data_IF_999508073605
#
_entry.id   IF_999508073605
#
_cell.length_a   1.000
_cell.length_b   1.000
_cell.length_c   1.000
_cell.angle_alpha   90.00
_cell.angle_beta   90.00
_cell.angle_gamma   90.00
#
_symmetry.space_group_name_H-M   'P 1'
#
loop_
_entity.id
_entity.type
_entity.pdbx_description
1 polymer ?
#
# COMPACT_ATOMS: atom_id res chain seq x y z
N UNK A 1 18.07 -19.31 7.61
CA UNK A 1 16.42 -18.57 7.96
C UNK A 1 15.36 -19.73 8.19
N UNK A 2 15.15 -20.13 9.18
CA UNK A 2 13.47 -20.82 9.72
C UNK A 2 11.93 -20.60 8.86
N UNK A 3 11.50 -20.69 7.77
CA UNK A 3 10.39 -20.20 7.49
C UNK A 3 9.47 -21.21 8.13
N UNK A 4 8.59 -19.99 8.87
CA UNK A 4 6.64 -20.97 9.53
C UNK A 4 5.83 -20.04 8.84
N UNK A 5 5.06 -21.12 8.51
CA UNK A 5 3.56 -19.85 8.46
C UNK A 5 2.56 -20.35 9.64
N UNK A 6 1.82 -19.48 9.70
CA UNK A 6 0.39 -19.63 10.89
C UNK A 6 -0.29 -18.95 10.00
N UNK A 7 -1.53 -19.74 9.15
CA UNK A 7 -2.91 -19.10 9.30
C UNK A 7 -4.35 -19.19 9.49
N UNK A 8 -4.86 -18.87 9.20
CA UNK A 8 -6.58 -19.33 9.45
C UNK A 8 -7.29 -20.34 8.67
N UNK A 9 -6.50 -20.26 7.23
CA UNK A 9 -7.23 -20.80 5.82
C UNK A 9 -5.79 -21.91 5.93
N UNK A 10 -6.68 -23.14 5.00
CA UNK A 10 -5.76 -25.01 4.93
C UNK A 10 -5.30 -24.67 3.44
N UNK A 11 -5.86 -23.37 2.92
CA UNK A 11 -5.66 -23.86 0.73
C UNK A 11 -3.84 -24.04 1.10
N UNK A 12 -3.32 -23.29 1.58
CA UNK A 12 -1.61 -23.01 1.35
C UNK A 12 -0.87 -24.03 1.51
N UNK A 13 -1.59 -25.33 2.36
CA UNK A 13 -0.69 -26.51 2.93
C UNK A 13 0.09 -27.27 1.85
N UNK A 14 -0.15 -27.27 0.55
CA UNK A 14 0.71 -27.97 -0.50
C UNK A 14 1.59 -26.79 -1.15
N UNK A 15 1.83 -25.76 -1.21
CA UNK A 15 2.44 -24.60 -1.69
C UNK A 15 3.53 -25.12 -0.51
N UNK A 16 2.86 -24.98 0.94
CA UNK A 16 4.24 -24.91 1.84
C UNK A 16 4.88 -26.02 2.12
N UNK A 17 4.20 -27.38 1.75
CA UNK A 17 4.99 -28.65 1.46
C UNK A 17 5.92 -28.73 0.25
N UNK A 18 5.82 -28.15 -0.66
CA UNK A 18 6.66 -28.18 -1.68
C UNK A 18 7.82 -27.23 -1.20
N UNK A 19 7.87 -26.15 -0.66
CA UNK A 19 8.87 -25.31 -0.33
C UNK A 19 9.41 -25.68 0.76
N UNK A 20 9.02 -26.90 1.53
CA UNK A 20 9.53 -26.94 3.06
C UNK A 20 9.67 -26.17 4.02
N UNK A 21 8.46 -25.65 4.02
CA UNK A 21 7.67 -24.69 5.33
C UNK A 21 6.72 -25.36 5.99
N UNK A 22 7.17 -25.44 7.30
CA UNK A 22 6.27 -25.22 8.86
C UNK A 22 4.69 -24.88 8.60
N UNK A 23 3.95 -25.48 8.23
CA UNK A 23 2.23 -24.77 8.20
C UNK A 23 1.39 -25.43 9.10
N UNK A 24 0.77 -24.40 9.72
CA UNK A 24 0.07 -24.33 10.81
C UNK A 24 -1.24 -23.55 10.87
N UNK A 25 -2.13 -24.38 11.10
CA UNK A 25 -3.51 -23.69 10.84
C UNK A 25 -4.25 -23.14 12.35
N UNK A 26 -3.98 -22.17 12.66
CA UNK A 26 -4.54 -21.32 13.77
C UNK A 26 -4.42 -19.85 13.37
N UNK A 27 -6.35 -19.40 13.99
CA UNK A 27 -6.86 -18.10 13.48
C UNK A 27 -5.87 -17.05 14.42
N UNK A 28 -5.75 -16.26 14.17
CA UNK A 28 -4.97 -15.35 15.57
C UNK A 28 -6.81 -13.77 15.67
N UNK A 29 -6.76 -14.11 17.31
CA UNK A 29 -8.09 -13.06 17.36
C UNK A 29 -7.21 -12.35 18.41
N UNK A 30 -7.94 -11.02 19.13
CA UNK A 30 -7.46 -10.31 19.72
C UNK A 30 -7.20 -10.97 21.15
N UNK A 31 -8.09 -12.03 21.79
CA UNK A 31 -7.89 -12.66 22.96
C UNK A 31 -6.44 -13.92 22.81
N UNK A 32 -5.85 -14.13 21.93
CA UNK A 32 -5.36 -15.28 21.22
C UNK A 32 -4.00 -15.29 21.09
N UNK A 33 -3.37 -13.87 20.21
CA UNK A 33 -2.66 -13.45 19.58
C UNK A 33 -1.23 -13.78 20.36
N UNK A 34 -1.37 -12.94 21.19
CA UNK A 34 -0.39 -13.63 22.42
C UNK A 34 0.09 -14.24 22.78
N UNK A 35 -0.90 -15.33 23.44
CA UNK A 35 -0.46 -17.00 23.57
C UNK A 35 0.30 -17.86 22.70
N UNK A 36 -0.23 -17.34 21.20
CA UNK A 36 -0.27 -18.43 20.07
C UNK A 36 1.30 -17.77 19.83
N UNK A 37 1.64 -16.29 19.44
CA UNK A 37 2.93 -15.94 18.72
C UNK A 37 4.08 -16.21 20.24
N UNK A 38 3.46 -15.92 21.10
CA UNK A 38 4.71 -15.96 22.43
C UNK A 38 5.85 -17.12 22.30
N UNK A 39 5.34 -18.33 21.88
CA UNK A 39 6.18 -19.42 22.00
C UNK A 39 6.78 -19.37 20.64
N UNK A 40 6.99 -18.48 19.18
CA UNK A 40 7.08 -18.50 18.09
C UNK A 40 8.20 -17.42 17.88
N UNK A 41 7.69 -16.05 18.77
CA UNK A 41 8.93 -15.31 18.17
C UNK A 41 9.36 -14.44 19.54
N UNK A 42 10.54 -14.48 19.32
CA UNK A 42 11.63 -14.06 19.77
C UNK A 42 12.28 -12.64 19.57
N UNK A 43 13.78 -12.50 20.40
CA UNK A 43 14.53 -11.46 19.66
C UNK A 43 15.27 -11.87 18.64
N UNK A 44 15.42 -10.45 17.63
CA UNK A 44 16.04 -11.34 16.39
C UNK A 44 15.21 -12.10 15.28
N UNK A 45 13.78 -12.42 15.61
CA UNK A 45 12.91 -13.32 14.49
C UNK A 45 12.36 -11.65 13.89
N UNK A 46 11.28 -12.53 12.71
CA UNK A 46 10.87 -11.68 11.53
C UNK A 46 9.39 -11.88 12.07
N UNK A 47 8.51 -11.36 11.95
CA UNK A 47 6.63 -11.54 11.79
C UNK A 47 6.42 -10.42 10.20
N UNK A 48 6.36 -11.50 9.33
CA UNK A 48 5.55 -10.98 8.50
C UNK A 48 4.19 -11.37 7.98
N UNK A 49 3.24 -10.29 8.16
CA UNK A 49 1.93 -10.32 8.51
C UNK A 49 1.29 -10.19 7.18
N UNK A 50 0.55 -10.88 6.76
CA UNK A 50 -0.09 -10.71 5.45
C UNK A 50 -1.55 -11.28 5.43
N UNK A 51 -2.36 -10.87 6.68
CA UNK A 51 -3.59 -11.25 7.26
C UNK A 51 -4.61 -10.18 7.06
N UNK A 52 -5.25 -10.69 6.97
CA UNK A 52 -6.85 -9.38 6.65
C UNK A 52 -7.30 -9.89 8.40
N UNK A 53 -7.60 -8.26 8.74
CA UNK A 53 -8.41 -8.39 10.02
C UNK A 53 -7.28 -9.00 11.30
N UNK A 54 -6.21 -8.96 11.42
CA UNK A 54 -5.67 -8.93 12.91
C UNK A 54 -4.82 -7.72 12.95
N UNK A 55 -4.94 -7.07 13.65
CA UNK A 55 -4.30 -5.99 14.07
C UNK A 55 -2.91 -5.81 13.92
N UNK A 56 -2.77 -5.07 12.58
CA UNK A 56 -1.25 -4.52 13.19
C UNK A 56 -0.47 -3.69 14.13
N UNK A 57 -1.18 -2.75 14.78
CA UNK A 57 -0.44 -1.87 15.82
C UNK A 57 -0.53 -2.59 16.89
N UNK A 58 -1.14 -3.90 17.11
CA UNK A 58 -1.06 -5.18 18.60
C UNK A 58 0.12 -6.05 18.20
N UNK A 59 0.20 -6.35 17.08
CA UNK A 59 1.10 -7.09 16.04
C UNK A 59 2.66 -6.12 16.19
N UNK A 60 2.64 -5.09 16.39
CA UNK A 60 3.93 -4.13 16.19
C UNK A 60 4.20 -3.75 17.24
N UNK A 61 3.18 -3.80 18.58
CA UNK A 61 3.90 -3.02 19.16
C UNK A 61 4.19 -4.70 20.27
N UNK A 62 3.76 -6.12 20.07
CA UNK A 62 4.42 -7.36 20.25
C UNK A 62 5.50 -7.47 20.05
N UNK A 63 5.91 -7.27 18.89
CA UNK A 63 6.92 -7.36 18.16
C UNK A 63 8.28 -6.64 18.64
N UNK A 64 7.56 -5.41 18.48
CA UNK A 64 9.37 -4.41 19.55
C UNK A 64 9.66 -4.59 20.50
N UNK A 65 8.25 -5.05 21.43
CA UNK A 65 8.54 -5.02 23.05
C UNK A 65 9.11 -6.38 23.06
N UNK A 66 9.82 -7.38 22.56
CA UNK A 66 10.25 -8.79 22.36
C UNK A 66 11.75 -8.79 21.39
N UNK A 67 12.25 -6.99 20.89
CA UNK A 67 13.21 -7.21 20.02
C UNK A 67 12.59 -8.06 18.81
N UNK A 68 11.95 -8.73 18.31
CA UNK A 68 11.65 -8.84 16.81
C UNK A 68 11.57 -7.80 15.69
N UNK A 69 11.47 -7.75 14.15
CA UNK A 69 11.34 -6.87 13.35
C UNK A 69 10.05 -7.46 12.90
N UNK A 70 9.22 -6.52 11.99
CA UNK A 70 7.91 -6.49 11.67
C UNK A 70 7.58 -5.82 10.47
N UNK A 71 7.04 -6.19 9.27
CA UNK A 71 6.75 -5.80 8.19
C UNK A 71 4.86 -6.40 8.06
N UNK A 72 4.31 -5.19 7.20
CA UNK A 72 3.06 -5.57 6.73
C UNK A 72 2.59 -5.02 5.45
N UNK A 73 1.64 -5.32 4.35
CA UNK A 73 0.78 -4.89 3.56
C UNK A 73 0.27 -3.65 3.46
N UNK A 74 -0.50 -4.04 4.52
CA UNK A 74 -1.44 -3.28 4.90
C UNK A 74 -1.88 -2.80 6.78
N UNK A 75 -2.05 -1.86 7.39
CA UNK A 75 -2.49 -1.52 8.43
C UNK A 75 -3.80 -2.28 8.87
N UNK A 76 -3.89 -3.05 9.26
CA UNK A 76 -5.15 -3.78 9.75
C UNK A 76 -5.78 -3.89 10.95
N UNK A 77 -7.26 -3.41 11.38
CA UNK A 77 -7.71 -3.70 12.51
C UNK A 77 -8.12 -5.04 12.84
N UNK A 78 -8.28 -5.28 14.36
CA UNK A 78 -8.98 -6.55 14.42
C UNK A 78 -10.58 -6.53 13.82
N UNK A 79 -10.77 -8.04 13.26
CA UNK A 79 -12.23 -8.55 12.86
C UNK A 79 -13.09 -7.36 12.96
N UNK A 80 -13.88 -6.91 12.36
CA UNK A 80 -15.09 -5.54 12.08
C UNK A 80 -14.72 -4.44 12.73
N UNK A 81 -13.32 -3.99 13.17
CA UNK A 81 -12.65 -2.75 13.43
C UNK A 81 -13.04 -1.33 12.26
N UNK A 82 -12.87 -1.47 11.28
CA UNK A 82 -13.51 -0.85 9.91
C UNK A 82 -15.02 -0.33 9.74
N UNK A 83 -15.80 -1.21 10.64
CA UNK A 83 -17.08 -0.57 10.63
C UNK A 83 -18.23 -0.76 12.11
N UNK A 84 -17.20 -0.42 13.12
CA UNK A 84 -17.15 -0.47 14.34
C UNK A 84 -17.97 0.98 14.25
N UNK A 85 -19.38 1.12 14.49
CA UNK A 85 -19.67 2.59 14.12
C UNK A 85 -19.88 3.60 15.55
N UNK A 86 -19.23 2.73 16.96
CA UNK A 86 -18.90 3.32 17.92
C UNK A 86 -17.81 4.27 17.86
N UNK A 87 -16.78 4.47 17.03
CA UNK A 87 -15.19 4.83 16.78
C UNK A 87 -15.76 5.72 15.73
N UNK A 88 -15.64 6.95 15.60
CA UNK A 88 -15.34 7.86 14.44
C UNK A 88 -14.82 7.39 13.27
N UNK A 89 -15.56 7.79 11.80
CA UNK A 89 -14.80 7.54 10.72
C UNK A 89 -13.11 8.12 10.63
N UNK A 90 -12.87 8.89 11.27
CA UNK A 90 -11.63 9.60 10.90
C UNK A 90 -10.40 8.88 12.08
N UNK A 91 -11.14 7.87 13.27
CA UNK A 91 -10.31 7.05 14.03
C UNK A 91 -9.81 5.84 13.00
N UNK A 92 -11.23 5.04 12.61
CA UNK A 92 -10.93 4.10 12.22
C UNK A 92 -10.27 3.76 10.74
N UNK A 93 -10.14 4.94 9.82
CA UNK A 93 -9.98 4.87 8.90
C UNK A 93 -8.08 4.52 9.06
N UNK A 94 -7.53 4.43 7.18
CA UNK A 94 -6.39 4.18 7.53
C UNK A 94 -5.40 5.36 7.76
N UNK A 95 -6.04 6.57 7.58
CA UNK A 95 -4.96 7.75 8.64
C UNK A 95 -5.19 7.35 10.26
N UNK A 96 -6.37 6.82 10.35
CA UNK A 96 -6.39 6.52 12.08
C UNK A 96 -5.00 5.69 12.47
N UNK A 97 -5.63 4.81 12.20
CA UNK A 97 -4.61 3.70 12.20
C UNK A 97 -3.18 3.62 11.72
N UNK A 98 -2.91 4.31 11.01
CA UNK A 98 -1.79 5.09 10.75
C UNK A 98 -0.99 5.86 12.06
N UNK A 99 -1.69 6.75 12.17
CA UNK A 99 -1.71 7.51 13.56
C UNK A 99 -1.02 6.59 14.72
N UNK A 100 -1.67 5.39 14.73
CA UNK A 100 -1.65 4.74 16.00
C UNK A 100 -0.07 4.44 15.60
N UNK A 101 0.29 3.91 14.95
CA UNK A 101 1.26 3.04 14.64
C UNK A 101 2.75 4.52 14.23
N UNK A 102 2.20 5.39 14.33
CA UNK A 102 3.49 6.93 14.45
C UNK A 102 3.53 6.93 15.82
N UNK A 103 2.49 6.69 16.87
CA UNK A 103 2.39 6.84 18.27
C UNK A 103 3.44 5.83 19.06
N UNK A 104 3.34 4.69 18.06
CA UNK A 104 4.51 3.64 18.57
C UNK A 104 6.03 4.14 18.10
N UNK A 105 6.17 4.99 17.14
CA UNK A 105 7.63 5.39 17.00
C UNK A 105 8.03 6.11 18.04
N UNK A 106 7.10 7.06 18.45
CA UNK A 106 7.21 7.91 19.76
C UNK A 106 7.68 7.35 20.98
N UNK A 107 7.12 6.05 21.04
CA UNK A 107 7.31 5.38 22.46
C UNK A 107 8.28 4.34 22.54
N UNK A 108 8.67 3.96 20.99
CA UNK A 108 10.07 3.08 20.91
C UNK A 108 10.96 3.65 19.99
N UNK A 109 11.67 4.48 20.11
CA UNK A 109 12.47 5.25 18.92
C UNK A 109 13.98 4.40 19.16
N UNK A 110 14.09 3.45 19.54
CA UNK A 110 15.72 2.76 19.12
C UNK A 110 14.89 1.01 19.42
N UNK A 111 14.02 1.07 19.13
CA UNK A 111 13.14 -0.45 18.50
C UNK A 111 13.53 -1.04 17.43
N UNK A 112 13.14 -2.55 17.25
CA UNK A 112 13.32 -3.24 16.23
C UNK A 112 12.94 -2.59 15.11
N UNK A 113 13.44 -2.69 13.75
CA UNK A 113 12.85 -2.48 12.49
C UNK A 113 11.29 -2.81 12.20
N UNK A 114 10.67 -1.79 12.01
CA UNK A 114 9.06 -2.34 11.94
C UNK A 114 8.84 -1.14 10.75
N UNK A 115 8.42 -1.94 9.11
CA UNK A 115 8.07 -1.37 8.26
C UNK A 115 6.28 -1.63 8.29
N UNK A 116 5.95 -0.76 8.58
CA UNK A 116 3.98 -0.76 8.09
C UNK A 116 3.79 -0.82 6.36
N UNK A 117 3.11 -1.29 6.00
CA UNK A 117 2.59 -1.12 4.84
C UNK A 117 3.46 -1.00 3.31
N UNK A 118 3.80 -2.33 3.43
CA UNK A 118 4.98 -2.46 2.51
C UNK A 118 4.69 -3.58 1.61
N UNK A 119 4.61 -2.99 0.55
CA UNK A 119 4.16 -4.23 -0.70
C UNK A 119 4.39 -3.08 -2.27
N UNK A 120 4.01 -3.35 -3.18
CA UNK A 120 4.05 -2.54 -4.20
C UNK A 120 3.32 -1.21 -4.34
N UNK A 121 2.45 -0.92 -3.47
CA UNK A 121 1.55 0.48 -2.93
C UNK A 121 0.64 -0.01 -2.35
N UNK A 122 0.37 0.26 -0.51
CA UNK A 122 1.92 0.84 -0.64
C UNK A 122 3.06 0.39 -0.44
N UNK A 123 4.19 1.22 -0.18
CA UNK A 123 5.56 0.33 -0.26
C UNK A 123 6.51 1.24 -1.32
N UNK A 124 6.65 0.00 -2.86
CA UNK A 124 7.24 0.48 -3.83
C UNK A 124 7.28 1.50 -4.52
N UNK A 125 6.08 2.18 -4.12
CA UNK A 125 5.74 3.67 -4.90
C UNK A 125 6.56 5.15 -4.12
N UNK A 126 6.64 4.31 -2.63
CA UNK A 126 7.17 5.67 -2.49
C UNK A 126 8.46 5.67 -2.91
N UNK A 127 9.65 4.77 -3.26
CA UNK A 127 10.93 4.62 -3.80
C UNK A 127 10.61 5.08 -5.39
N UNK A 128 9.28 4.57 -5.99
CA UNK A 128 9.11 5.37 -7.41
C UNK A 128 9.37 6.80 -7.24
N UNK A 129 8.01 7.30 -6.00
CA UNK A 129 8.11 9.38 -6.14
C UNK A 129 9.35 9.52 -6.17
N UNK A 130 10.27 8.78 -5.13
CA UNK A 130 12.20 9.49 -4.72
C UNK A 130 12.78 9.29 -6.10
N UNK A 131 12.47 8.16 -7.07
CA UNK A 131 13.87 7.76 -8.21
C UNK A 131 12.64 9.16 -9.16
N UNK A 132 11.58 8.95 -9.73
CA UNK A 132 10.91 10.08 -10.38
C UNK A 132 11.19 11.61 -10.07
N UNK A 133 11.44 11.69 -8.98
CA UNK A 133 12.15 13.07 -8.32
C UNK A 133 13.69 13.31 -8.29
N UNK A 134 14.09 12.17 -8.65
CA UNK A 134 15.47 12.19 -8.89
C UNK A 134 15.77 12.67 -10.66
N UNK A 135 15.05 12.09 -11.16
CA UNK A 135 14.83 12.37 -12.23
C UNK A 135 14.43 13.21 -13.41
N UNK A 136 13.57 14.29 -12.43
CA UNK A 136 12.95 15.27 -12.70
C UNK A 136 14.17 16.27 -12.59
N UNK A 137 14.78 16.11 -11.33
CA UNK A 137 15.79 17.33 -11.25
C UNK A 137 16.99 17.18 -12.65
N UNK A 138 17.27 16.00 -12.70
CA UNK A 138 18.22 16.10 -14.05
C UNK A 138 17.34 16.59 -14.81
N UNK A 139 16.57 16.54 -15.33
CA UNK A 139 15.60 16.92 -16.48
C UNK A 139 15.77 19.10 -16.17
N UNK A 140 15.34 18.58 -15.35
CA UNK A 140 14.71 20.82 -14.91
C UNK A 140 15.84 20.97 -14.42
N UNK A 141 16.27 20.91 -13.43
CA UNK A 141 17.59 21.61 -12.48
C UNK A 141 19.13 21.41 -13.35
N UNK A 142 19.33 20.81 -14.30
CA UNK A 142 19.95 20.45 -15.09
C UNK A 142 21.29 19.72 -14.31
N UNK A 143 20.64 19.22 -12.80
CA UNK A 143 21.84 18.01 -12.31
C UNK A 143 21.19 17.16 -11.36
N UNK A 144 21.55 15.61 -10.57
CA UNK A 144 21.03 15.38 -9.90
C UNK A 144 21.07 15.65 -8.61
N UNK A 145 19.59 15.34 -8.07
CA UNK A 145 19.82 16.12 -6.99
C UNK A 145 19.90 14.96 -6.06
N UNK A 146 20.82 15.38 -4.74
CA UNK A 146 21.24 14.36 -3.70
C UNK A 146 20.36 14.76 -1.65
N UNK A 147 19.25 15.02 -2.04
CA UNK A 147 18.72 14.92 -1.05
C UNK A 147 19.06 13.55 0.23
N UNK A 148 19.70 14.17 1.41
CA UNK A 148 19.83 13.30 2.18
C UNK A 148 18.84 13.31 3.65
N UNK A 149 17.99 13.91 4.32
CA UNK A 149 16.62 14.34 4.99
C UNK A 149 15.73 13.61 4.42
N UNK A 150 14.56 14.00 4.59
CA UNK A 150 13.08 13.95 4.52
C UNK A 150 12.94 15.69 4.22
N UNK A 151 13.79 16.04 5.23
CA UNK A 151 13.15 17.67 4.85
C UNK A 151 13.91 17.65 3.46
N UNK A 152 15.22 17.64 2.86
CA UNK A 152 15.99 18.00 1.69
C UNK A 152 14.74 17.39 0.29
N UNK A 153 14.08 15.99 0.68
CA UNK A 153 13.29 15.14 -0.57
C UNK A 153 11.89 16.45 -0.34
N UNK A 154 11.62 16.57 0.69
CA UNK A 154 10.46 17.90 0.79
C UNK A 154 10.66 18.80 -0.22
N UNK A 155 11.63 19.52 0.29
CA UNK A 155 12.56 21.11 -0.57
C UNK A 155 12.75 20.58 -2.14
N UNK A 156 12.91 19.24 -2.18
CA UNK A 156 13.25 19.34 -3.57
C UNK A 156 11.93 18.98 -4.86
N UNK A 157 10.66 18.03 -3.71
CA UNK A 157 9.54 18.06 -4.45
C UNK A 157 9.46 19.72 -4.94
N UNK A 158 9.47 20.61 -3.52
CA UNK A 158 8.72 22.14 -3.98
C UNK A 158 9.50 22.76 -5.04
N UNK A 159 10.92 22.53 -5.26
CA UNK A 159 11.63 23.27 -5.46
C UNK A 159 11.35 22.82 -7.41
N UNK A 160 10.93 21.40 -7.47
CA UNK A 160 10.34 21.18 -9.08
C UNK A 160 9.16 21.32 -8.79
N UNK A 161 8.69 22.29 -8.32
CA UNK A 161 7.06 22.49 -8.43
C UNK A 161 5.80 21.54 -8.59
N UNK A 162 6.22 20.18 -7.67
CA UNK A 162 5.29 18.89 -8.06
C UNK A 162 4.27 19.58 -7.27
N UNK A 163 2.88 19.34 -7.99
CA UNK A 163 1.46 19.70 -7.37
C UNK A 163 1.10 18.51 -6.93
N UNK A 164 0.76 17.48 -8.10
CA UNK A 164 -0.08 16.45 -7.95
C UNK A 164 0.95 14.82 -7.51
N UNK A 165 1.08 13.99 -6.76
CA UNK A 165 1.01 12.51 -7.02
C UNK A 165 0.33 11.43 -7.01
N UNK A 166 0.00 10.84 -8.16
CA UNK A 166 -0.69 9.83 -8.18
C UNK A 166 -0.05 8.46 -7.78
N UNK A 167 -0.70 7.50 -7.22
CA UNK A 167 -0.28 5.99 -7.33
C UNK A 167 -0.92 5.47 -8.20
N UNK A 168 -0.75 5.47 -9.89
CA UNK A 168 -1.02 4.98 -11.10
C UNK A 168 -1.34 3.66 -11.34
N UNK A 169 -2.46 3.27 -11.23
CA UNK A 169 -2.63 2.17 -11.87
C UNK A 169 -3.50 1.42 -12.66
N UNK A 170 -3.02 0.71 -13.51
CA UNK A 170 -3.53 -0.13 -14.33
C UNK A 170 -3.44 -1.09 -15.06
N UNK A 171 -4.20 -2.24 -14.24
CA UNK A 171 -4.38 -3.56 -14.49
C UNK A 171 -5.08 -4.21 -15.64
N UNK A 172 -4.29 -4.65 -16.76
CA UNK A 172 -5.74 -4.73 -17.91
C UNK A 172 -5.49 -6.23 -18.38
N UNK A 173 -5.24 -7.24 -17.09
CA UNK A 173 -4.93 -8.89 -17.02
C UNK A 173 -6.23 -9.03 -17.33
N UNK A 174 -6.14 -10.06 -18.35
CA UNK A 174 -7.26 -10.97 -18.98
C UNK A 174 -7.61 -12.33 -18.75
N UNK A 175 -8.74 -12.78 -17.78
CA UNK A 175 -9.06 -14.09 -17.39
C UNK A 175 -9.83 -14.68 -18.31
N UNK A 176 -9.90 -16.48 -18.52
CA UNK A 176 -10.64 -17.39 -19.07
C UNK A 176 -10.58 -18.73 -18.28
N UNK A 177 -12.00 -18.70 -17.43
CA UNK A 177 -13.00 -18.30 -17.42
C UNK A 177 -13.03 -16.82 -16.69
N UNK A 178 -13.81 -15.77 -16.74
CA UNK A 178 -13.83 -14.51 -16.81
C UNK A 178 -14.46 -14.62 -15.50
N UNK A 179 -15.24 -13.51 -14.95
CA UNK A 179 -16.52 -12.77 -13.64
C UNK A 179 -17.75 -13.77 -14.10
N UNK A 180 -17.67 -14.55 -13.79
CA UNK A 180 -19.30 -15.68 -13.22
C UNK A 180 -20.67 -14.72 -12.73
N UNK A 181 -21.68 -14.69 -12.40
CA UNK A 181 -22.87 -14.19 -12.06
C UNK A 181 -22.44 -14.33 -10.27
N UNK A 182 -22.90 -13.66 -9.83
CA UNK A 182 -22.93 -13.56 -8.41
C UNK A 182 -21.68 -14.22 -7.68
N UNK A 183 -20.12 -13.65 -8.81
CA UNK A 183 -18.94 -14.18 -7.90
C UNK A 183 -18.34 -12.93 -8.14
N UNK A 184 -17.16 -12.28 -6.76
CA UNK A 184 -16.48 -11.09 -7.22
C UNK A 184 -15.17 -12.22 -7.60
N UNK A 185 -14.61 -10.96 -8.16
CA UNK A 185 -12.69 -11.81 -8.66
C UNK A 185 -12.22 -10.70 -8.46
N UNK A 186 -10.73 -10.52 -8.45
CA UNK A 186 -9.79 -10.10 -8.43
C UNK A 186 -8.37 -10.63 -8.37
N UNK A 187 -7.30 -9.69 -8.93
CA UNK A 187 -6.12 -10.39 -8.95
C UNK A 187 -5.30 -9.71 -7.88
N UNK A 188 -5.95 -10.09 -6.88
CA UNK A 188 -5.13 -9.88 -5.37
C UNK A 188 -6.25 -9.79 -4.28
N UNK A 189 -6.32 -9.78 -3.01
CA UNK A 189 -7.61 -10.42 -2.17
C UNK A 189 -7.99 -9.92 -2.69
N UNK A 190 -9.40 -10.59 -2.45
CA UNK A 190 -10.42 -9.86 -2.80
C UNK A 190 -11.04 -8.84 -1.44
N UNK A 191 -11.22 -9.69 -0.53
CA UNK A 191 -11.28 -9.48 1.49
C UNK A 191 -10.54 -8.11 1.49
N UNK A 192 -8.89 -7.58 1.39
CA UNK A 192 -8.32 -6.52 1.30
C UNK A 192 -9.19 -5.50 0.39
N UNK A 193 -9.54 -5.89 -0.89
CA UNK A 193 -9.89 -5.16 -2.26
C UNK A 193 -11.57 -3.99 -1.44
N UNK A 194 -12.56 -5.28 -1.11
CA UNK A 194 -13.69 -4.86 -0.89
C UNK A 194 -13.20 -3.88 0.42
N UNK A 195 -12.60 -4.15 1.17
CA UNK A 195 -12.69 -3.06 2.34
C UNK A 195 -12.06 -2.11 2.06
N UNK A 196 -10.94 -1.79 1.37
CA UNK A 196 -10.74 -0.72 1.31
C UNK A 196 -11.50 0.50 -0.02
N UNK A 197 -12.18 -0.43 -0.77
CA UNK A 197 -13.43 0.16 -1.74
C UNK A 197 -14.27 0.68 -1.43
N UNK A 198 -14.90 -0.40 0.19
CA UNK A 198 -15.98 0.38 0.96
C UNK A 198 -16.04 1.41 1.90
N UNK A 199 -14.35 1.25 2.11
CA UNK A 199 -14.09 2.78 2.82
C UNK A 199 -14.67 4.29 2.46
N UNK A 200 -14.62 5.16 3.43
CA UNK A 200 -14.26 6.63 2.99
C UNK A 200 -13.06 6.71 2.47
N UNK A 201 -13.12 7.53 0.85
CA UNK A 201 -12.06 7.46 0.53
C UNK A 201 -10.61 8.61 1.10
N UNK A 202 -9.74 8.58 1.29
CA UNK A 202 -8.61 9.30 1.94
C UNK A 202 -7.91 9.74 0.49
N UNK A 203 -7.35 11.12 0.68
CA UNK A 203 -5.93 11.14 -0.15
C UNK A 203 -5.62 12.45 0.26
N UNK A 204 -4.05 12.80 0.56
CA UNK A 204 -3.29 13.59 1.14
C UNK A 204 -3.73 14.83 0.32
N UNK A 205 -3.82 16.23 1.30
CA UNK A 205 -4.82 17.32 0.51
C UNK A 205 -3.60 17.86 0.21
N UNK A 206 -3.32 18.62 -0.64
CA UNK A 206 -1.94 19.49 -1.21
C UNK A 206 -2.47 20.96 -0.70
N UNK A 207 -1.01 21.79 -0.54
CA UNK A 207 -1.03 23.10 -0.18
C UNK A 207 -1.65 24.35 -1.56
N UNK A 208 -1.24 23.81 -3.15
CA UNK A 208 -2.27 24.28 -4.06
C UNK A 208 -3.81 24.38 -4.21
N UNK A 209 -4.56 23.29 -3.70
CA UNK A 209 -5.99 22.74 -3.72
C UNK A 209 -6.53 24.29 -3.45
N UNK A 210 -7.60 24.72 -4.31
CA UNK A 210 -8.44 26.20 -3.86
C UNK A 210 -9.80 25.28 -3.58
N UNK A 211 -10.27 24.49 -4.03
CA UNK A 211 -11.91 24.05 -3.41
C UNK A 211 -11.63 23.11 -3.12
N UNK A 212 -12.24 22.99 -1.49
CA UNK A 212 -12.61 21.75 -0.27
C UNK A 212 -13.48 21.01 -1.18
N UNK A 213 -13.69 19.83 -1.31
CA UNK A 213 -15.08 18.79 -1.78
C UNK A 213 -15.69 19.11 -0.52
N UNK A 214 -17.07 19.08 -1.08
CA UNK A 214 -18.35 19.46 -0.44
C UNK A 214 -18.85 18.75 0.24
N UNK A 215 -18.19 16.92 0.11
CA UNK A 215 -18.21 15.63 0.99
C UNK A 215 -17.01 15.88 1.64
N UNK A 216 -16.13 16.24 1.88
CA UNK A 216 -15.00 16.32 2.29
C UNK A 216 -14.93 16.58 3.68
N UNK A 217 -13.78 16.07 4.77
CA UNK A 217 -13.43 16.08 6.28
C UNK A 217 -11.92 16.03 6.34
N UNK A 218 -11.83 16.98 7.33
CA UNK A 218 -10.72 17.01 7.98
C UNK A 218 -10.51 16.20 9.17
N UNK A 219 -9.21 15.30 9.30
CA UNK A 219 -8.61 14.91 10.32
C UNK A 219 -8.48 16.25 11.19
N UNK A 220 -8.57 15.91 12.64
CA UNK A 220 -8.83 17.05 13.83
C UNK A 220 -7.22 16.51 14.43
N UNK A 221 -7.12 15.45 14.55
CA UNK A 221 -5.69 15.08 15.23
C UNK A 221 -4.47 14.82 14.05
N UNK A 222 -3.05 14.29 14.85
CA UNK A 222 -1.90 13.68 13.86
C UNK A 222 -1.01 14.55 13.26
N UNK A 223 -1.12 14.78 11.83
CA UNK A 223 0.35 14.85 10.68
C UNK A 223 -1.12 15.86 9.95
N UNK A 224 -2.51 15.82 9.87
CA UNK A 224 -3.14 16.58 8.76
C UNK A 224 -2.86 16.91 7.43
N UNK A 225 -2.30 15.75 7.22
CA UNK A 225 -1.73 15.87 5.82
C UNK A 225 -3.15 15.29 5.02
N UNK A 226 -3.82 14.40 5.41
CA UNK A 226 -5.04 14.19 4.64
C UNK A 226 -6.26 14.53 4.74
N UNK A 227 -7.16 14.45 3.97
CA UNK A 227 -8.88 14.54 4.07
C UNK A 227 -9.30 12.92 3.66
N UNK A 228 -10.79 13.00 4.04
CA UNK A 228 -11.28 12.21 3.47
C UNK A 228 -13.05 12.49 3.28
N UNK A 229 -13.20 11.54 1.74
CA UNK A 229 -14.72 12.00 1.73
C UNK A 229 -15.58 10.87 2.34
N UNK A 230 -17.05 11.26 2.64
CA UNK A 230 -17.99 11.00 3.39
C UNK A 230 -18.56 9.99 2.55
N UNK A 231 -17.90 9.09 1.83
CA UNK A 231 -18.33 8.04 0.48
C UNK A 231 -17.04 7.22 0.27
N UNK A 232 -17.61 6.29 -0.25
CA UNK A 232 -16.71 4.85 -0.60
C UNK A 232 -15.93 4.92 -1.44
N UNK A 233 -14.92 4.25 -1.30
CA UNK A 233 -13.58 5.15 -2.76
C UNK A 233 -14.33 4.16 -4.12
N UNK A 234 -14.96 3.03 -4.18
CA UNK A 234 -15.09 2.34 -5.17
C UNK A 234 -16.24 3.21 -5.57
N UNK A 235 -16.75 4.28 -4.74
CA UNK A 235 -17.97 5.21 -5.75
C UNK A 235 -17.30 6.36 -5.88
N UNK A 236 -16.46 6.30 -5.80
CA UNK A 236 -15.70 7.93 -6.68
C UNK A 236 -14.39 7.12 -7.85
N UNK A 237 -14.33 8.26 -8.87
CA UNK A 237 -13.40 8.30 -9.68
C UNK A 237 -12.32 9.31 -9.88
N UNK A 238 -11.15 9.12 -10.39
CA UNK A 238 -10.45 10.09 -10.88
C UNK A 238 -9.41 9.84 -12.00
N UNK A 239 -8.85 10.66 -12.47
CA UNK A 239 -8.69 10.41 -13.90
C UNK A 239 -6.93 10.91 -13.23
N UNK A 240 -6.26 9.68 -14.02
CA UNK A 240 -5.03 9.19 -14.18
C UNK A 240 -3.91 8.63 -15.58
N UNK A 241 -3.45 8.90 -15.48
CA UNK A 241 -2.70 7.88 -16.89
C UNK A 241 -1.49 7.09 -16.50
N UNK A 242 -1.24 6.00 -17.21
CA UNK A 242 -0.22 5.53 -17.35
C UNK A 242 0.40 5.06 -18.80
N UNK A 243 1.46 4.67 -18.99
CA UNK A 243 1.89 4.54 -20.26
C UNK A 243 1.67 3.83 -21.51
N UNK A 244 1.33 2.51 -21.15
CA UNK A 244 0.87 1.68 -22.21
C UNK A 244 -1.00 1.86 -22.57
N UNK A 245 -1.82 2.45 -21.29
CA UNK A 245 -3.01 2.25 -21.79
C UNK A 245 -3.34 4.12 -21.82
N UNK A 246 -2.42 4.62 -21.36
CA UNK A 246 -2.83 6.20 -21.45
C UNK A 246 -3.63 6.74 -20.09
N UNK A 247 -4.77 7.65 -20.88
CA UNK A 247 -5.20 8.24 -19.92
C UNK A 247 -6.80 7.51 -19.11
N UNK A 248 -6.58 7.67 -18.15
CA UNK A 248 -8.06 6.64 -17.75
C UNK A 248 -8.59 7.35 -16.43
N UNK A 249 -10.65 6.86 -16.21
CA UNK A 249 -10.93 7.09 -15.05
C UNK A 249 -10.70 6.00 -13.73
N UNK A 250 -9.47 5.98 -12.65
CA UNK A 250 -10.00 5.42 -11.90
C UNK A 250 -10.64 5.49 -10.62
N UNK A 251 -10.12 3.87 -10.05
CA UNK A 251 -11.40 4.29 -8.71
C UNK A 251 -10.27 5.48 -7.67
N UNK A 252 -10.99 5.98 -6.76
CA UNK A 252 -10.42 6.82 -5.38
C UNK A 252 -10.12 5.63 -4.70
N UNK A 253 -9.45 4.94 -4.45
CA UNK A 253 -9.19 4.00 -3.39
C UNK A 253 -8.80 4.43 -2.13
N UNK A 254 -8.83 4.10 -0.89
CA UNK A 254 -8.65 4.43 0.41
C UNK A 254 -6.71 3.85 0.61
N UNK A 255 -6.09 4.18 0.71
CA UNK A 255 -4.29 3.68 0.52
C UNK A 255 -3.77 4.41 1.70
N UNK A 256 -2.89 4.32 2.32
CA UNK A 256 -1.86 4.35 3.18
C UNK A 256 -0.77 5.08 2.64
N UNK A 257 -0.24 5.06 1.51
CA UNK A 257 0.75 5.86 0.78
C UNK A 257 0.30 7.26 0.26
N UNK A 258 -1.39 7.49 0.31
CA UNK A 258 -1.84 9.04 -0.14
C UNK A 258 -1.37 9.95 0.93
N UNK A 259 -1.34 9.42 2.58
CA UNK A 259 -1.36 9.56 3.63
C UNK A 259 -0.06 10.11 3.85
N UNK A 260 1.13 9.11 4.14
CA UNK A 260 2.67 9.21 4.36
C UNK A 260 3.22 10.01 3.13
N UNK A 261 2.94 9.65 2.15
CA UNK A 261 4.05 10.53 0.57
C UNK A 261 3.16 11.86 1.03
N UNK A 262 2.01 12.64 0.96
CA UNK A 262 1.98 13.57 1.44
C UNK A 262 2.37 14.57 2.64
N UNK A 263 2.28 13.26 3.67
CA UNK A 263 2.99 14.24 5.09
C UNK A 263 4.69 13.67 5.04
N UNK A 264 5.20 13.01 4.34
CA UNK A 264 7.06 12.96 4.09
C UNK A 264 7.42 14.34 3.24
N UNK A 265 6.49 14.73 2.24
CA UNK A 265 6.93 15.66 1.21
C UNK A 265 6.19 17.09 1.91
N UNK A 266 5.58 16.77 3.15
CA UNK A 266 5.53 18.74 3.52
C UNK A 266 6.67 19.31 3.87
N UNK A 267 6.81 21.03 3.49
CA UNK A 267 7.54 21.73 4.06
C UNK A 267 6.86 22.27 4.79
N UNK A 268 7.49 22.65 5.78
CA UNK A 268 6.83 23.27 6.89
C UNK A 268 8.10 24.92 7.43
N UNK A 269 7.15 26.16 7.91
CA UNK A 269 8.21 26.98 8.61
C UNK A 269 7.47 27.01 9.90
N UNK A 270 7.77 26.84 10.97
CA UNK A 270 7.32 26.92 12.41
C UNK A 270 5.74 25.87 12.16
N UNK A 271 4.90 26.53 12.85
CA UNK A 271 3.48 25.83 12.17
C UNK A 271 2.88 25.51 11.03
N UNK A 272 2.95 26.36 10.23
CA UNK A 272 3.01 26.87 8.63
C UNK A 272 2.51 25.69 7.81
N UNK A 273 2.25 25.47 7.12
CA UNK A 273 2.18 24.76 5.53
C UNK A 273 2.86 25.39 4.79
N UNK A 274 4.58 25.21 4.05
CA UNK A 274 3.99 26.07 3.29
C UNK A 274 3.82 25.28 1.75
N UNK A 275 4.44 24.15 1.92
CA UNK A 275 4.28 23.53 0.49
C UNK A 275 3.77 21.53 0.79
N UNK A 276 2.81 21.37 0.38
CA UNK A 276 2.59 19.70 0.33
C UNK A 276 2.30 19.40 -0.76
N UNK A 277 2.03 18.11 -1.05
CA UNK A 277 1.69 17.74 -2.68
C UNK A 277 0.13 17.13 -2.36
N UNK A 278 -1.05 17.36 -3.16
CA UNK A 278 -2.00 16.40 -3.15
C UNK A 278 -1.26 14.72 -3.49
N UNK A 279 -1.63 13.56 -2.70
CA UNK A 279 -1.45 12.12 -2.92
C UNK A 279 -3.17 11.23 -2.87
N UNK A 280 -2.89 10.68 -4.03
CA UNK A 280 -4.01 10.00 -3.92
C UNK A 280 -3.86 8.39 -4.61
N UNK A 281 -4.32 7.42 -4.64
CA UNK A 281 -4.62 6.14 -5.37
C UNK A 281 -5.49 6.39 -6.53
N UNK A 282 -5.01 5.98 -7.76
CA UNK A 282 -6.03 6.06 -8.98
C UNK A 282 -5.87 4.14 -9.72
N UNK A 283 -7.11 3.80 -9.06
CA UNK A 283 -6.50 2.30 -9.39
C UNK A 283 -7.57 1.98 -10.39
N UNK A 284 -7.46 1.44 -11.15
CA UNK A 284 -8.08 0.81 -12.69
C UNK A 284 -7.92 -0.53 -12.51
N UNK A 285 -8.54 -1.66 -11.97
CA UNK A 285 -8.37 -2.65 -11.99
C UNK A 285 -8.77 -3.65 -12.86
N UNK A 286 -8.45 -4.96 -13.02
CA UNK A 286 -8.52 -5.89 -14.45
C UNK A 286 -10.35 -5.60 -14.91
N UNK A 287 -10.44 -5.26 -15.57
CA UNK A 287 -12.22 -5.51 -16.57
C UNK A 287 -12.79 -6.47 -15.67
N UNK A 288 -12.48 -7.68 -15.51
CA UNK A 288 -13.21 -8.64 -14.70
C UNK A 288 -13.52 -8.07 -13.28
N UNK A 289 -12.84 -7.58 -12.79
CA UNK A 289 -12.92 -7.11 -11.76
C UNK A 289 -14.03 -5.44 -10.88
N UNK A 290 -13.58 -4.56 -12.44
CA UNK A 290 -14.80 -3.77 -12.82
C UNK A 290 -16.12 -4.23 -12.64
N UNK A 291 -16.22 -4.89 -13.69
CA UNK A 291 -17.70 -5.88 -13.25
C UNK A 291 -18.51 -6.52 -12.30
N UNK A 292 -17.60 -6.78 -11.86
CA UNK A 292 -17.53 -7.61 -9.81
C UNK A 292 -17.77 -6.33 -9.01
N UNK A 293 -17.29 -4.96 -8.91
CA UNK A 293 -18.09 -3.76 -8.48
C UNK A 293 -18.94 -3.22 -8.87
N UNK A 294 -19.30 -3.25 -10.38
CA UNK A 294 -20.61 -2.88 -11.00
C UNK A 294 -21.91 -4.02 -10.24
N UNK A 295 -21.47 -5.20 -10.24
CA UNK A 295 -22.85 -6.39 -9.09
C UNK A 295 -22.85 -6.10 -7.57
N UNK A 296 -21.33 -5.64 -7.44
CA UNK A 296 -21.65 -5.32 -5.86
C UNK A 296 -22.44 -3.84 -5.57
N UNK A 297 -21.84 -2.51 -6.26
CA UNK A 297 -23.04 -1.48 -6.56
C UNK A 297 -24.05 -1.66 -6.77
N UNK A 298 -24.67 -2.61 -8.05
CA UNK A 298 -25.90 -2.99 -8.15
C UNK A 298 -26.68 -3.93 -7.00
N UNK A 299 -25.97 -4.50 -6.39
CA UNK A 299 -27.25 -5.16 -5.12
C UNK A 299 -26.98 -4.39 -3.58
N UNK A 300 -26.65 -2.65 -3.67
CA UNK A 300 -26.38 -2.04 -2.75
C UNK A 300 -25.42 -2.68 -1.95
N UNK A 301 -24.56 -2.72 -2.31
CA UNK A 301 -23.12 -3.51 -1.81
C UNK A 301 -23.16 -4.53 -1.15
N UNK A 302 -23.75 -5.38 -1.41
CA UNK A 302 -24.06 -6.55 -0.94
C UNK A 302 -22.77 -7.65 -1.37
N UNK A 303 -21.63 -8.38 -0.66
CA UNK A 303 -20.79 -8.37 -1.57
C UNK A 303 -21.57 -10.34 -1.65
N UNK A 304 -21.22 -10.74 -2.50
CA UNK A 304 -21.75 -11.90 -3.33
C UNK A 304 -20.77 -12.51 -2.31
N UNK A 305 -21.03 -14.02 -2.27
CA UNK A 305 -20.71 -15.14 -1.56
C UNK A 305 -19.66 -15.82 -1.73
N UNK A 306 -19.61 -15.68 -3.30
CA UNK A 306 -18.36 -16.41 -4.30
C UNK A 306 -17.26 -15.48 -4.57
N UNK A 307 -16.17 -15.91 -3.97
CA UNK A 307 -14.86 -15.03 -3.78
C UNK A 307 -13.73 -15.61 -4.68
N UNK A 308 -13.25 -14.97 -5.86
CA UNK A 308 -12.07 -15.65 -6.41
C UNK A 308 -10.76 -14.90 -6.74
N UNK A 309 -9.62 -15.34 -6.69
CA UNK A 309 -8.16 -14.79 -6.74
C UNK A 309 -7.94 -14.97 -8.13
N UNK A 310 -8.18 -14.49 -9.63
CA UNK A 310 -7.88 -14.83 -11.28
C UNK A 310 -6.09 -14.96 -10.85
N UNK A 311 -5.77 -16.42 -11.07
CA UNK A 311 -4.21 -16.80 -11.12
C UNK A 311 -4.27 -17.42 -12.10
N UNK A 312 -4.00 -18.43 -12.35
CA UNK A 312 -3.74 -19.87 -13.82
C UNK A 312 -4.67 -19.18 -14.73
N UNK A 313 -5.88 -18.74 -14.60
CA UNK A 313 -6.74 -18.67 -15.54
C UNK A 313 -6.82 -16.79 -16.22
N UNK A 314 -5.47 -15.86 -16.49
CA UNK A 314 -5.11 -15.00 -16.57
C UNK A 314 -4.33 -15.72 -17.36
N UNK A 315 -4.27 -14.92 -19.15
CA UNK A 315 -3.59 -15.58 -19.96
C UNK A 315 -2.88 -14.32 -20.66
N UNK A 316 -3.01 -13.34 -20.57
CA UNK A 316 -2.82 -12.22 -21.14
C UNK A 316 -2.80 -10.71 -20.17
N UNK A 317 -2.32 -9.79 -20.80
CA UNK A 317 -2.49 -8.43 -20.15
C UNK A 317 -1.06 -8.15 -19.22
N UNK A 318 -1.13 -6.92 -18.86
CA UNK A 318 -0.22 -6.44 -17.89
C UNK A 318 -0.82 -5.43 -16.78
N UNK A 319 0.08 -5.55 -15.55
CA UNK A 319 -0.33 -4.72 -14.91
C UNK A 319 1.08 -3.51 -14.51
N UNK A 320 0.74 -1.89 -14.92
CA UNK A 320 0.89 -0.63 -14.87
C UNK A 320 0.64 -0.14 -14.23
N UNK A 321 1.82 -0.08 -13.07
CA UNK A 321 2.13 0.29 -11.17
C UNK A 321 2.69 1.59 -11.22
N UNK A 322 2.53 2.43 -10.95
CA UNK A 322 3.97 3.50 -10.84
C UNK A 322 3.32 4.82 -9.98
N UNK A 323 4.46 5.86 -10.01
CA UNK A 323 4.29 7.47 -9.28
C UNK A 323 4.08 8.25 -10.70
N UNK A 324 3.07 8.71 -10.69
CA UNK A 324 2.54 9.90 -11.56
C UNK A 324 2.94 11.11 -11.09
N UNK A 325 4.24 11.92 -10.79
CA UNK A 325 4.35 12.79 -11.00
C UNK A 325 3.86 14.49 -11.59
N UNK A 326 3.03 14.90 -11.29
CA UNK A 326 2.02 16.36 -12.15
C UNK A 326 2.44 17.41 -11.54
N UNK A 327 2.20 18.43 -12.04
CA UNK A 327 2.22 20.10 -12.12
C UNK A 327 3.60 20.82 -12.26
N UNK A 328 4.71 19.83 -12.92
CA UNK A 328 6.05 20.58 -12.52
C UNK A 328 6.38 21.40 -14.47
N UNK A 329 6.92 21.89 -14.56
CA UNK A 329 7.72 22.67 -15.52
C UNK A 329 7.26 21.90 -17.26
N UNK A 330 7.41 20.01 -17.13
CA UNK A 330 7.24 18.94 -17.72
C UNK A 330 6.38 18.39 -17.76
N UNK A 331 5.29 19.27 -17.05
CA UNK A 331 3.48 18.56 -17.55
C UNK A 331 3.49 17.41 -16.14
N UNK A 332 3.96 16.22 -17.14
CA UNK A 332 3.84 15.12 -16.22
C UNK A 332 5.12 13.98 -15.71
N UNK A 333 5.53 13.08 -15.21
CA UNK A 333 6.39 12.07 -15.28
C UNK A 333 5.71 11.07 -14.63
N UNK A 334 5.82 9.63 -15.23
CA UNK A 334 6.03 8.83 -14.51
C UNK A 334 6.44 7.84 -14.49
N UNK A 335 7.19 6.85 -13.51
CA UNK A 335 8.21 6.03 -13.20
C UNK A 335 7.23 4.89 -12.27
N UNK A 336 7.40 3.33 -12.46
CA UNK A 336 7.23 2.96 -11.87
C UNK A 336 7.59 1.09 -13.19
N UNK A 337 6.73 0.39 -12.74
CA UNK A 337 6.52 -1.19 -13.21
C UNK A 337 5.52 -1.18 -14.59
N UNK A 338 5.75 -1.84 -15.24
CA UNK A 338 4.78 -2.54 -16.45
C UNK A 338 5.43 -4.15 -16.42
N UNK A 339 4.91 -4.79 -15.89
CA UNK A 339 4.90 -6.87 -15.64
C UNK A 339 3.93 -6.80 -16.50
N UNK A 340 3.92 -7.86 -17.63
CA UNK A 340 3.33 -8.43 -18.30
C UNK A 340 2.70 -10.07 -17.45
N UNK A 341 2.03 -10.70 -17.26
CA UNK A 341 1.14 -11.89 -17.27
C UNK A 341 2.81 -12.95 -17.34
N UNK A 342 3.36 -13.10 -19.03
CA UNK A 342 4.26 -13.90 -19.48
C UNK A 342 5.53 -13.43 -18.51
N UNK A 343 5.93 -12.42 -18.39
CA UNK A 343 7.10 -11.90 -17.72
C UNK A 343 7.02 -12.94 -16.14
N UNK A 344 5.76 -12.02 -15.48
CA UNK A 344 5.23 -12.64 -14.35
C UNK A 344 5.63 -14.40 -14.16
N UNK A 345 5.15 -14.58 -15.02
CA UNK A 345 4.78 -16.49 -14.94
C UNK A 345 6.49 -17.06 -15.40
N UNK A 346 7.05 -16.26 -16.00
CA UNK A 346 8.15 -16.83 -16.16
C UNK A 346 9.84 -16.36 -15.11
N UNK A 347 9.14 -15.67 -14.32
CA UNK A 347 9.40 -14.86 -12.48
C UNK A 347 9.52 -16.04 -11.64
N UNK A 348 8.09 -16.22 -12.13
CA UNK A 348 7.65 -17.29 -10.32
C UNK A 348 5.91 -17.66 -11.34
N UNK A 349 6.26 -18.78 -11.17
CA UNK A 349 4.81 -19.78 -12.38
C UNK A 349 3.57 -19.45 -12.03
N UNK A 350 3.59 -19.40 -10.65
CA UNK A 350 2.41 -19.46 -10.04
C UNK A 350 1.53 -18.03 -9.41
N UNK A 351 2.48 -17.19 -10.10
CA UNK A 351 1.71 -16.04 -10.02
C UNK A 351 1.23 -15.03 -10.96
N UNK A 352 0.14 -13.63 -10.82
CA UNK A 352 -0.43 -12.86 -11.51
C UNK A 352 0.79 -11.90 -12.02
N UNK A 353 0.59 -10.87 -12.43
CA UNK A 353 1.20 -9.23 -12.72
C UNK A 353 1.71 -8.82 -11.06
N UNK A 354 -0.13 -8.82 -10.89
CA UNK A 354 -0.19 -7.79 -9.98
C UNK A 354 0.51 -8.47 -8.30
N UNK A 355 0.23 -9.81 -8.30
CA UNK A 355 1.31 -10.65 -7.06
C UNK A 355 2.66 -10.39 -7.07
N UNK A 356 2.60 -10.65 -7.95
CA UNK A 356 4.38 -10.66 -8.18
C UNK A 356 5.31 -8.93 -7.23
N UNK A 357 4.16 -8.22 -8.46
CA UNK A 357 4.61 -6.63 -7.85
C UNK A 357 4.43 -6.98 -6.72
N UNK A 358 3.56 -6.98 -5.57
CA UNK A 358 3.41 -6.86 -3.88
C UNK A 358 4.72 -8.08 -3.44
N UNK A 359 4.25 -9.38 -4.06
CA UNK A 359 5.80 -9.76 -3.48
C UNK A 359 7.44 -9.24 -3.43
N UNK A 360 7.19 -8.62 -4.69
CA UNK A 360 8.77 -8.00 -4.79
C UNK A 360 8.98 -6.71 -4.03
N UNK A 361 8.11 -6.02 -4.04
CA UNK A 361 7.57 -5.08 -2.56
C UNK A 361 7.96 -5.66 -1.62
N UNK A 362 7.28 -6.68 -1.30
CA UNK A 362 7.47 -7.35 0.32
C UNK A 362 8.77 -7.98 0.21
N UNK A 363 9.32 -8.78 -0.48
CA UNK A 363 10.78 -9.00 -0.52
C UNK A 363 11.95 -7.97 -0.17
N UNK A 364 11.45 -7.24 -0.77
CA UNK A 364 12.40 -5.58 -0.45
C UNK A 364 12.32 -5.37 0.78
N UNK A 365 11.04 -5.09 1.22
CA UNK A 365 11.42 -4.53 2.44
C UNK A 365 11.76 -5.44 3.80
N UNK A 366 11.46 -6.73 3.20
CA UNK A 366 12.24 -7.88 4.57
C UNK A 366 13.47 -7.57 4.33
N UNK A 367 14.52 -7.69 3.33
CA UNK A 367 15.40 -7.77 3.23
C UNK A 367 16.26 -6.38 3.77
N UNK A 368 15.71 -5.47 3.49
CA UNK A 368 16.46 -3.65 3.84
C UNK A 368 16.00 -3.67 5.11
N UNK A 369 14.61 -4.08 5.86
CA UNK A 369 14.66 -4.42 7.49
C UNK A 369 15.90 -5.26 7.91
N UNK A 370 16.19 -6.84 7.39
CA UNK A 370 17.26 -7.27 8.09
C UNK A 370 18.42 -7.03 7.90
N UNK A 371 18.75 -5.93 6.90
CA UNK A 371 20.13 -5.38 7.11
C UNK A 371 20.05 -4.19 7.82
N UNK A 372 19.23 -3.72 8.31
CA UNK A 372 18.97 -2.55 9.30
C UNK A 372 17.85 -2.38 10.57
N UNK A 373 18.23 -3.57 11.55
CA UNK A 373 17.50 -4.23 12.22
C UNK A 373 17.08 -3.46 13.34
N UNK A 374 17.89 -2.32 13.51
CA UNK A 374 17.23 -1.31 14.55
C UNK A 374 16.84 -0.17 14.46
N UNK A 375 15.91 0.16 13.73
CA UNK A 375 15.80 1.66 12.90
C UNK A 375 14.47 2.00 13.36
N UNK A 376 13.69 1.29 14.61
CA UNK A 376 12.36 2.07 14.52
C UNK A 376 11.39 1.43 13.89
N UNK A 377 10.70 2.19 14.01
CA UNK A 377 9.49 2.11 13.16
C UNK A 377 9.40 2.87 12.15
N UNK A 378 9.47 3.10 10.68
CA UNK A 378 9.69 3.51 10.05
C UNK A 378 8.59 3.22 8.73
N UNK A 379 7.97 4.44 8.08
CA UNK A 379 6.97 4.66 6.89
C UNK A 379 7.62 3.99 5.97
N UNK A 380 7.22 3.41 4.42
CA UNK A 380 7.87 3.27 3.47
C UNK A 380 8.93 4.28 3.15
N UNK A 381 8.36 5.53 2.76
CA UNK A 381 9.09 7.03 2.71
C UNK A 381 10.79 6.72 3.46
N UNK A 382 10.66 6.28 4.81
CA UNK A 382 12.19 6.34 5.14
C UNK A 382 12.78 5.67 5.04
N UNK A 383 12.51 4.17 4.42
CA UNK A 383 13.39 3.20 3.54
C UNK A 383 14.28 3.59 2.37
N UNK A 384 15.73 3.36 2.93
CA UNK A 384 16.39 3.57 1.25
C UNK A 384 15.93 2.69 0.39
N UNK A 385 15.51 3.98 -0.80
CA UNK A 385 14.72 3.70 -2.29
C UNK A 385 15.27 3.05 -2.93
N UNK A 386 17.54 3.16 -3.14
CA UNK A 386 17.57 2.93 -4.06
C UNK A 386 18.24 1.06 -3.70
N UNK A 387 18.23 0.94 -2.23
CA UNK A 387 18.35 -0.61 -2.20
C UNK A 387 17.22 -1.23 -2.40
N UNK A 388 15.52 -0.80 -1.68
CA UNK A 388 14.53 -1.31 -2.20
C UNK A 388 14.34 -1.79 -3.44
N UNK A 389 14.74 -0.46 -4.46
CA UNK A 389 14.63 -1.05 -5.64
C UNK A 389 15.46 -2.09 -6.54
N UNK A 390 16.61 -1.62 -5.70
CA UNK A 390 17.67 -2.55 -6.35
C UNK A 390 17.03 -4.32 -6.05
N UNK A 391 16.66 -4.17 -5.24
CA UNK A 391 15.85 -5.34 -4.81
C UNK A 391 14.75 -5.90 -5.33
N UNK A 392 13.74 -4.65 -5.97
CA UNK A 392 12.83 -5.36 -6.66
C UNK A 392 12.53 -5.46 -7.94
N UNK A 393 13.45 -4.28 -8.42
CA UNK A 393 13.38 -4.51 -10.16
C UNK A 393 13.39 -5.55 -10.87
N UNK A 394 14.42 -6.35 -10.75
CA UNK A 394 14.17 -7.99 -10.95
C UNK A 394 13.02 -8.86 -11.28
N UNK A 395 12.01 -8.02 -10.47
CA UNK A 395 10.64 -9.09 -10.64
C UNK A 395 9.74 -7.95 -11.21
N UNK A 396 10.02 -6.88 -11.69
CA UNK A 396 9.08 -5.60 -11.96
C UNK A 396 9.18 -5.35 -13.64
#
# INVERSE_FOLDING_TARGET
>A
MLFRSLTGDPRGKDEARHFGIKFNVKPLTRENYKQVLEPLIGKGDFLLNLSVEVSSVDLIEFCVRRGAMYLDTCIEPWLGGYYDTSISASRRSNYGLREEVVALRRKYPNGSTVIPTHGANPGLISHWVKQGLINLSRDILKRAAKPESRQDWAKLAMQLEVKTIHCSERDTQVANPGKRRLEFVNTWSVDGFVGEGSQPCELGWGTHEKHFPRDGKQHKFGCKSAIFLTRPGASVRVRSWTPGEGSFHGFLITHGEAISISDYFTVRSGKKVMYRPTCHYAYHPCDNTVLSLHEYAGKNWQLPENKRILMDEVYEGADELGALLCGHEKGAYWYGSRLTIHEARKLAPFNNATSLQVAAGVMAGVVWAMENPLRGVCDPDDVDYQRALELANPYL
#
